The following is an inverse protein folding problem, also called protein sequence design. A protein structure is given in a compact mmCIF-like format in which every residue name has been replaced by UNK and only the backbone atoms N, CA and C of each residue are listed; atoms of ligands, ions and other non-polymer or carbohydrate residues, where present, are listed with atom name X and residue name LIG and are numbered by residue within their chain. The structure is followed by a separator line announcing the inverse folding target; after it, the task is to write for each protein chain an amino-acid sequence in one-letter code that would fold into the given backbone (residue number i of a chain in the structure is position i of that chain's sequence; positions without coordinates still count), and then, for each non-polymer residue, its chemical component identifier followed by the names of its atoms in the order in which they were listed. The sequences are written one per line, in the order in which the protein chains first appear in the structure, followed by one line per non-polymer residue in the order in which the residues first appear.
data_IF_815763954591
#
_entry.id   IF_815763954591
#
_cell.length_a   1.000
_cell.length_b   1.000
_cell.length_c   1.000
_cell.angle_alpha   90.00
_cell.angle_beta   90.00
_cell.angle_gamma   90.00
#
_symmetry.space_group_name_H-M   'P 1'
#
loop_
_entity.id
_entity.type
_entity.pdbx_description
1 polymer ?
#
# COMPACT_ATOMS: atom_id res chain seq x y z
N UNK A 1 0.04 14.71 -1.96
CA UNK A 1 1.09 14.35 -1.86
C UNK A 1 1.86 13.91 -2.97
N UNK A 2 2.92 14.52 -4.06
CA UNK A 2 3.08 13.65 -5.68
C UNK A 2 3.98 12.34 -5.26
N UNK A 3 3.56 11.30 -5.87
CA UNK A 3 4.39 10.11 -6.18
C UNK A 3 4.26 9.47 -7.45
N UNK A 4 4.91 8.63 -7.47
CA UNK A 4 5.07 8.02 -9.02
C UNK A 4 3.98 6.42 -8.54
N UNK A 5 3.01 6.36 -9.41
CA UNK A 5 2.11 5.61 -9.84
C UNK A 5 2.97 3.95 -9.30
N UNK A 6 2.36 3.02 -8.69
CA UNK A 6 2.86 1.77 -8.53
C UNK A 6 2.56 0.70 -9.39
N UNK A 7 1.64 1.14 -10.08
CA UNK A 7 0.99 -0.04 -11.42
C UNK A 7 1.52 0.26 -12.78
N UNK A 8 1.81 2.18 -12.77
CA UNK A 8 1.78 2.15 -14.66
C UNK A 8 3.43 2.98 -14.36
N UNK A 9 3.75 3.42 -13.46
CA UNK A 9 5.27 4.34 -13.33
C UNK A 9 4.55 5.54 -13.52
N UNK A 10 3.70 6.02 -14.03
CA UNK A 10 3.01 7.54 -14.33
C UNK A 10 3.37 8.29 -13.07
N UNK A 11 3.31 9.90 -13.12
CA UNK A 11 2.93 10.77 -12.15
C UNK A 11 1.62 10.19 -11.97
N UNK A 12 1.43 10.21 -10.06
CA UNK A 12 0.06 10.46 -9.76
C UNK A 12 0.13 11.32 -8.31
N UNK A 13 -1.36 11.61 -7.55
CA UNK A 13 -0.87 12.12 -6.21
C UNK A 13 -1.94 11.18 -5.51
N UNK A 14 -1.59 11.51 -3.93
CA UNK A 14 -1.69 10.65 -3.10
C UNK A 14 -2.61 11.92 -1.91
N UNK A 15 -3.74 11.96 -1.69
CA UNK A 15 -4.53 12.45 -0.83
C UNK A 15 -5.07 11.66 0.20
N UNK A 16 -4.86 12.37 1.68
CA UNK A 16 -5.82 11.73 2.74
C UNK A 16 -7.03 11.40 2.11
N UNK A 17 -7.47 9.90 2.65
CA UNK A 17 -8.72 9.91 2.34
C UNK A 17 -10.04 10.58 3.60
N UNK A 18 -10.95 11.81 3.32
CA UNK A 18 -11.53 12.00 4.05
C UNK A 18 -12.35 11.36 4.58
N UNK A 19 -12.79 10.12 4.25
CA UNK A 19 -14.32 9.31 4.18
C UNK A 19 -13.25 8.38 5.21
N UNK A 20 -12.46 7.90 6.11
CA UNK A 20 -11.76 7.14 6.68
C UNK A 20 -11.58 7.96 8.13
N UNK A 21 -11.98 8.56 8.25
CA UNK A 21 -12.56 9.25 9.69
C UNK A 21 -13.77 8.55 10.06
N UNK A 22 -14.66 8.35 9.00
CA UNK A 22 -16.05 7.94 9.31
C UNK A 22 -16.11 6.14 9.69
N UNK A 23 -15.38 5.58 8.98
CA UNK A 23 -14.77 4.09 8.62
C UNK A 23 -13.18 3.67 8.43
N UNK A 24 -13.26 3.00 9.07
CA UNK A 24 -12.25 2.05 9.78
C UNK A 24 -11.31 1.18 8.40
N UNK A 25 -12.46 0.44 7.43
CA UNK A 25 -12.45 0.15 6.38
C UNK A 25 -11.87 0.33 5.38
N UNK A 26 -11.93 1.73 5.12
CA UNK A 26 -11.17 2.71 3.97
C UNK A 26 -10.22 2.55 3.57
N UNK A 27 -9.87 2.97 2.46
CA UNK A 27 -8.11 2.75 2.62
C UNK A 27 -7.66 4.61 3.16
N UNK A 28 -6.59 4.50 4.39
CA UNK A 28 -6.22 5.67 4.18
C UNK A 28 -6.02 6.76 3.61
N UNK A 29 -5.56 6.73 1.79
CA UNK A 29 -4.76 7.77 1.13
C UNK A 29 -5.63 6.96 -0.44
N UNK A 30 -6.11 8.25 -0.82
CA UNK A 30 -6.75 8.04 -2.44
C UNK A 30 -5.17 8.22 -2.85
N UNK A 31 -5.69 7.40 -4.19
CA UNK A 31 -4.62 7.55 -5.41
C UNK A 31 -5.18 8.45 -6.95
N UNK A 32 -4.32 9.30 -6.97
CA UNK A 32 -5.24 10.07 -8.32
C UNK A 32 -3.85 9.91 -9.33
N UNK A 33 -3.66 9.51 -10.31
CA UNK A 33 -3.08 8.73 -11.20
C UNK A 33 -3.51 9.36 -12.63
N UNK A 34 -2.71 10.42 -13.58
CA UNK A 34 -2.54 10.80 -14.89
C UNK A 34 -2.62 9.51 -16.12
N UNK A 35 -2.16 8.52 -15.39
CA UNK A 35 -2.14 7.08 -16.77
C UNK A 35 -2.42 6.07 -16.67
N UNK A 36 -3.64 6.02 -15.19
CA UNK A 36 -4.35 4.94 -15.00
C UNK A 36 -5.74 5.49 -13.98
N UNK A 37 -7.18 4.26 -14.31
CA UNK A 37 -7.83 4.47 -13.75
C UNK A 37 -8.11 4.10 -12.22
N UNK A 38 -6.49 3.85 -11.13
CA UNK A 38 -6.15 3.61 -10.02
C UNK A 38 -6.75 4.46 -9.35
N UNK A 39 -7.36 4.20 -8.31
CA UNK A 39 -8.34 5.16 -7.00
C UNK A 39 -7.50 5.00 -5.79
N UNK A 40 -6.58 3.85 -5.80
CA UNK A 40 -6.45 3.28 -4.11
C UNK A 40 -5.17 2.56 -4.20
N UNK A 41 -3.88 3.30 -3.72
CA UNK A 41 -2.74 2.65 -2.74
C UNK A 41 -2.84 1.05 -1.86
N UNK A 42 -3.51 0.16 -2.17
CA UNK A 42 -2.96 -1.30 -0.41
C UNK A 42 -1.50 -0.64 -0.73
N UNK A 43 -0.95 -0.58 0.31
CA UNK A 43 0.01 -1.28 0.93
C UNK A 43 -0.36 -2.80 1.63
N UNK A 44 0.43 -3.84 0.61
CA UNK A 44 -0.22 -5.22 0.57
C UNK A 44 0.59 -4.87 2.67
N UNK A 45 -0.52 -5.83 3.05
CA UNK A 45 0.63 -5.74 4.85
C UNK A 45 1.45 -6.74 4.34
N UNK A 46 3.02 -5.76 4.00
CA UNK A 46 3.94 -6.58 3.85
C UNK A 46 3.85 -7.83 5.44
N UNK A 47 3.48 -8.87 4.52
CA UNK A 47 3.44 -10.61 4.77
C UNK A 47 4.86 -10.47 6.00
N UNK A 48 4.74 -10.37 7.35
CA UNK A 48 5.80 -10.71 7.88
C UNK A 48 6.04 -12.26 7.60
N UNK A 49 6.54 -12.69 6.69
CA UNK A 49 7.36 -13.93 6.59
C UNK A 49 7.79 -13.92 7.48
N UNK A 50 7.60 -15.49 8.04
CA UNK A 50 7.86 -15.61 9.92
C UNK A 50 9.31 -16.26 9.51
N UNK A 51 10.29 -15.27 9.38
CA UNK A 51 11.61 -16.15 9.88
C UNK A 51 11.78 -17.10 9.91
N UNK A 52 11.86 -17.84 8.94
CA UNK A 52 12.21 -19.28 8.72
C UNK A 52 13.72 -19.48 9.62
N UNK A 53 13.78 -19.99 10.66
CA UNK A 53 14.48 -20.19 12.26
C UNK A 53 15.09 -21.50 11.12
N UNK A 54 16.09 -20.85 11.18
CA UNK A 54 17.14 -22.54 10.59
C UNK A 54 16.93 -23.24 12.27
N UNK A 55 16.73 -24.82 12.24
CA UNK A 55 16.56 -25.61 13.25
C UNK A 55 17.85 -26.04 13.42
N UNK A 56 18.82 -25.30 14.16
CA UNK A 56 20.05 -25.93 14.51
C UNK A 56 20.08 -27.22 15.51
N UNK A 57 19.93 -28.32 14.89
CA UNK A 57 19.80 -29.49 15.54
C UNK A 57 21.26 -29.23 16.39
N UNK A 58 20.96 -29.46 17.11
CA UNK A 58 22.60 -29.99 18.25
C UNK A 58 22.69 -31.28 18.53
N UNK A 59 23.87 -31.49 18.41
CA UNK A 59 24.37 -32.87 18.39
C UNK A 59 23.70 -34.26 18.38
#
# INVERSE_FOLDING_TARGET
MRITCPYCHSQANLTPNPAHADRISLPLYLLACSGCDRTSVRRDPVRRDPVRLPRVAFS
#
